data_IF_265794282952
#
_entry.id   IF_265794282952
#
_cell.length_a   1.000
_cell.length_b   1.000
_cell.length_c   1.000
_cell.angle_alpha   90.00
_cell.angle_beta   90.00
_cell.angle_gamma   90.00
#
_symmetry.space_group_name_H-M   'P 1'
#
loop_
_entity.id
_entity.type
_entity.pdbx_description
1 polymer ?
#
# COMPACT_ATOMS: atom_id res chain seq x y z
N UNK A 1 -7.02 -1.83 -29.65
CA UNK A 1 -6.70 -3.06 -29.00
C UNK A 1 -5.78 -4.12 -29.30
N UNK A 2 -4.84 -4.49 -28.80
CA UNK A 2 -4.08 -5.52 -29.08
C UNK A 2 -3.71 -6.39 -27.68
N UNK A 3 -4.13 -8.00 -28.28
CA UNK A 3 -3.57 -9.28 -27.92
C UNK A 3 -2.17 -9.33 -27.28
N UNK A 4 -1.19 -8.98 -28.10
CA UNK A 4 0.25 -8.90 -28.36
C UNK A 4 0.93 -7.58 -27.41
N UNK A 5 1.53 -7.75 -26.24
CA UNK A 5 1.30 -6.68 -25.03
C UNK A 5 3.28 -6.49 -25.32
N UNK A 6 4.09 -7.60 -26.07
CA UNK A 6 5.21 -6.71 -26.52
C UNK A 6 5.32 -5.94 -27.34
N UNK A 7 4.63 -6.49 -28.31
CA UNK A 7 4.48 -5.02 -29.47
C UNK A 7 4.11 -4.24 -29.18
N UNK A 8 3.40 -3.78 -27.93
CA UNK A 8 2.84 -2.50 -27.26
C UNK A 8 3.72 -1.54 -27.26
N UNK A 9 5.10 -2.62 -26.37
CA UNK A 9 6.56 -1.57 -25.56
C UNK A 9 7.44 -1.37 -26.77
N UNK A 10 7.15 -1.30 -28.46
CA UNK A 10 8.14 -1.24 -29.08
C UNK A 10 7.87 0.02 -29.83
N UNK A 11 6.58 0.29 -29.68
CA UNK A 11 5.65 1.94 -30.90
C UNK A 11 6.65 3.03 -29.73
N UNK A 12 6.75 3.50 -31.17
CA UNK A 12 7.41 4.74 -30.92
C UNK A 12 6.61 6.13 -29.89
N UNK A 13 5.14 5.44 -30.83
CA UNK A 13 4.28 6.92 -30.28
C UNK A 13 3.58 6.62 -28.60
N UNK A 14 4.30 5.75 -27.99
CA UNK A 14 4.19 5.23 -26.59
C UNK A 14 4.95 5.90 -25.84
N UNK A 15 4.71 6.60 -24.65
CA UNK A 15 5.96 7.11 -24.02
C UNK A 15 5.84 6.09 -22.44
N UNK A 16 4.81 5.66 -22.01
CA UNK A 16 4.24 5.51 -20.89
C UNK A 16 3.52 3.94 -20.70
N UNK A 17 4.25 2.94 -19.88
CA UNK A 17 3.49 2.02 -20.04
C UNK A 17 2.86 1.81 -18.37
N UNK A 18 0.92 1.70 -18.31
CA UNK A 18 0.69 1.28 -17.02
C UNK A 18 0.28 -0.35 -17.16
N UNK A 19 0.89 -0.45 -15.83
CA UNK A 19 1.14 -2.22 -15.74
C UNK A 19 0.13 -2.40 -14.32
N UNK A 20 -1.38 -2.89 -14.87
CA UNK A 20 -2.26 -3.01 -14.02
C UNK A 20 -2.87 -5.05 -13.97
N UNK A 21 -1.66 -5.77 -14.20
CA UNK A 21 -2.25 -7.18 -14.50
C UNK A 21 -2.01 -7.95 -13.54
N UNK A 22 -2.36 -9.04 -13.09
CA UNK A 22 -1.59 -9.57 -12.31
C UNK A 22 -0.32 -9.62 -11.56
N UNK A 23 -0.19 -10.17 -10.52
CA UNK A 23 1.54 -9.85 -9.97
C UNK A 23 2.16 -10.42 -10.23
N UNK A 24 2.58 -11.75 -11.05
CA UNK A 24 2.95 -12.55 -11.63
C UNK A 24 3.78 -11.51 -12.61
N UNK A 25 2.97 -10.84 -13.64
CA UNK A 25 3.27 -10.25 -14.68
C UNK A 25 4.11 -9.22 -14.86
N UNK A 26 3.75 -8.47 -13.60
CA UNK A 26 4.84 -6.81 -13.20
C UNK A 26 6.47 -7.21 -13.77
N UNK A 27 6.76 -8.25 -12.93
CA UNK A 27 8.56 -8.15 -13.32
C UNK A 27 8.93 -7.99 -15.13
N UNK A 28 8.51 -9.31 -15.73
CA UNK A 28 8.48 -8.91 -16.92
C UNK A 28 8.27 -8.23 -18.07
N UNK A 29 7.07 -7.34 -17.65
CA UNK A 29 6.73 -6.56 -17.92
C UNK A 29 7.29 -5.16 -17.90
N UNK A 30 7.36 -5.11 -16.52
CA UNK A 30 8.54 -3.65 -16.02
C UNK A 30 9.75 -3.79 -16.58
N UNK A 31 10.58 -5.00 -16.48
CA UNK A 31 11.68 -4.84 -17.01
C UNK A 31 11.70 -4.88 -18.55
N UNK A 32 10.63 -5.26 -19.60
CA UNK A 32 10.55 -5.21 -20.98
C UNK A 32 10.21 -3.65 -21.01
N UNK A 33 9.33 -2.59 -20.39
CA UNK A 33 9.21 -0.87 -20.41
C UNK A 33 10.19 -0.54 -20.53
N UNK A 34 11.52 -1.07 -18.92
CA UNK A 34 12.26 -0.28 -19.08
C UNK A 34 13.88 -0.04 -20.00
N UNK A 35 14.12 -1.72 -20.75
CA UNK A 35 14.97 -1.90 -22.44
C UNK A 35 14.24 -0.73 -23.20
N UNK A 36 12.80 -0.78 -22.83
CA UNK A 36 12.35 0.48 -23.93
C UNK A 36 12.41 1.61 -23.93
N UNK A 37 12.62 2.15 -23.01
CA UNK A 37 12.69 3.25 -22.78
C UNK A 37 11.62 4.23 -22.34
N UNK A 38 10.73 2.99 -21.63
CA UNK A 38 9.33 3.65 -21.13
C UNK A 38 9.33 4.31 -19.92
N UNK A 39 8.56 5.19 -19.89
CA UNK A 39 8.11 5.38 -18.09
C UNK A 39 7.10 4.44 -17.76
N UNK A 40 7.17 4.13 -16.20
CA UNK A 40 6.24 2.88 -15.68
C UNK A 40 5.65 3.72 -14.50
N UNK A 41 3.95 2.82 -15.15
CA UNK A 41 3.07 3.42 -13.62
C UNK A 41 2.75 1.72 -13.49
N UNK A 42 2.92 1.41 -12.24
CA UNK A 42 2.95 0.02 -11.89
C UNK A 42 1.84 -0.24 -10.98
N UNK A 43 0.92 -1.12 -10.91
CA UNK A 43 0.18 -1.94 -9.80
C UNK A 43 0.62 -2.15 -8.70
N UNK A 44 0.29 -2.09 -7.50
CA UNK A 44 0.35 -3.14 -6.32
C UNK A 44 -0.32 -4.34 -6.39
N UNK A 45 0.56 -5.39 -5.38
CA UNK A 45 1.42 -5.71 -4.98
C UNK A 45 2.85 -5.46 -6.02
N UNK A 46 4.06 -5.06 -5.91
CA UNK A 46 4.92 -4.69 -6.66
C UNK A 46 5.85 -5.99 -7.45
N UNK A 47 6.03 -6.93 -6.98
CA UNK A 47 6.56 -8.24 -7.34
C UNK A 47 5.98 -9.23 -6.49
N UNK A 48 6.54 -10.07 -6.91
CA UNK A 48 5.90 -11.90 -6.14
C UNK A 48 6.83 -11.98 -5.06
N UNK A 49 8.27 -11.19 -4.77
CA UNK A 49 9.43 -11.64 -4.12
C UNK A 49 10.15 -10.32 -4.19
N UNK A 50 11.34 -10.42 -3.23
CA UNK A 50 12.38 -9.04 -2.82
C UNK A 50 13.28 -9.08 -4.34
N UNK A 51 13.42 -10.04 -4.90
CA UNK A 51 14.67 -10.50 -5.83
C UNK A 51 13.62 -9.74 -6.87
N UNK A 52 12.60 -10.04 -7.32
CA UNK A 52 11.68 -9.49 -8.82
C UNK A 52 11.98 -8.14 -8.60
N UNK A 53 11.12 -7.86 -7.15
CA UNK A 53 11.14 -6.03 -7.12
C UNK A 53 12.62 -5.31 -7.16
N UNK A 54 14.07 -5.66 -6.93
CA UNK A 54 15.17 -5.37 -6.32
C UNK A 54 15.43 -5.38 -8.23
N UNK A 55 15.34 -6.43 -9.09
CA UNK A 55 15.99 -6.44 -10.49
C UNK A 55 15.11 -5.30 -11.26
N UNK A 56 13.30 -5.17 -11.26
CA UNK A 56 12.71 -3.87 -11.51
C UNK A 56 12.88 -2.68 -11.16
N UNK A 57 13.83 -2.34 -10.10
CA UNK A 57 14.16 -1.64 -9.33
C UNK A 57 15.61 -1.11 -10.17
N UNK A 58 16.49 -1.57 -10.29
CA UNK A 58 17.55 -1.56 -11.26
C UNK A 58 17.10 -1.39 -12.79
N UNK A 59 16.43 -2.31 -13.36
CA UNK A 59 16.25 -2.09 -14.45
C UNK A 59 15.81 -0.02 -14.89
N UNK A 60 14.83 0.24 -14.05
CA UNK A 60 14.31 1.10 -13.71
C UNK A 60 15.32 2.68 -14.38
N UNK A 61 16.43 2.24 -12.92
CA UNK A 61 17.17 3.16 -12.59
C UNK A 61 18.48 3.48 -13.61
N UNK A 62 18.52 2.10 -14.17
CA UNK A 62 19.44 1.82 -15.94
C UNK A 62 19.31 2.35 -16.89
N UNK A 63 17.99 2.49 -16.93
CA UNK A 63 17.10 3.06 -17.87
C UNK A 63 16.80 4.11 -18.32
N UNK A 64 16.95 5.35 -16.50
CA UNK A 64 16.98 6.47 -16.85
C UNK A 64 15.90 6.82 -17.02
N UNK A 65 14.72 6.19 -16.41
CA UNK A 65 12.78 6.22 -16.63
C UNK A 65 12.40 6.37 -15.04
N UNK A 66 11.55 7.36 -15.38
CA UNK A 66 10.49 7.99 -14.55
C UNK A 66 9.88 6.58 -14.09
N UNK A 67 9.65 6.33 -12.79
CA UNK A 67 8.54 4.87 -12.15
C UNK A 67 7.73 5.55 -10.88
N UNK A 68 7.00 5.13 -11.25
CA UNK A 68 5.70 4.97 -10.15
C UNK A 68 5.16 3.96 -9.53
N UNK A 69 4.73 3.76 -8.11
CA UNK A 69 4.03 2.40 -7.68
C UNK A 69 2.94 2.74 -6.99
N UNK A 70 1.78 2.46 -7.43
CA UNK A 70 0.71 3.01 -7.07
C UNK A 70 0.09 2.18 -5.97
N UNK A 71 0.86 2.81 -4.82
CA UNK A 71 -0.05 3.03 -3.40
C UNK A 71 -0.43 4.22 -3.46
N UNK A 72 -1.76 4.06 -4.07
CA UNK A 72 -2.71 5.20 -4.39
C UNK A 72 -3.54 5.72 -3.07
N UNK A 73 -3.20 5.39 -1.88
CA UNK A 73 -3.92 5.34 -0.67
C UNK A 73 -3.11 6.83 -0.10
N UNK A 74 -1.28 6.77 -0.28
CA UNK A 74 -0.57 8.20 0.02
C UNK A 74 -1.40 9.61 -0.57
N UNK A 75 -2.18 9.33 -1.75
CA UNK A 75 -2.76 9.69 -2.39
C UNK A 75 -4.24 10.40 -2.03
N UNK A 76 -4.59 10.17 -0.91
CA UNK A 76 -5.84 10.06 -0.32
C UNK A 76 -5.85 11.71 0.69
N UNK A 77 -6.64 12.83 0.34
CA UNK A 77 -6.55 14.04 0.92
C UNK A 77 -5.97 13.47 2.26
N UNK A 78 -6.97 12.95 2.93
CA UNK A 78 -7.00 12.97 5.07
C UNK A 78 -4.99 12.11 5.16
N UNK A 79 -4.67 11.38 4.65
CA UNK A 79 -3.64 10.90 4.42
C UNK A 79 -2.49 11.83 4.05
N UNK A 80 -2.83 12.93 3.27
CA UNK A 80 -1.71 13.93 3.08
C UNK A 80 -1.76 14.88 3.87
N UNK A 81 -2.77 14.74 4.59
CA UNK A 81 -3.12 15.63 5.89
C UNK A 81 -1.96 15.10 6.80
N UNK A 82 -2.65 14.41 7.14
CA UNK A 82 -1.70 13.17 8.32
C UNK A 82 -0.26 13.40 7.97
N UNK A 83 0.36 12.88 7.00
CA UNK A 83 1.97 13.46 6.55
C UNK A 83 2.14 14.57 6.68
N UNK A 84 1.43 15.99 6.64
CA UNK A 84 1.69 17.25 6.80
C UNK A 84 1.67 17.45 7.97
N UNK A 85 1.42 16.64 9.40
CA UNK A 85 0.86 17.37 10.40
C UNK A 85 2.24 16.83 11.04
N UNK A 86 2.50 15.37 10.76
CA UNK A 86 3.46 14.77 11.36
C UNK A 86 4.64 15.47 11.11
N UNK A 87 5.31 15.91 9.77
CA UNK A 87 6.26 16.43 9.27
C UNK A 87 6.38 17.88 10.08
N UNK A 88 5.32 19.13 10.20
CA UNK A 88 5.04 20.07 11.12
C UNK A 88 5.14 19.44 12.43
N UNK A 89 5.68 18.44 13.12
CA UNK A 89 5.86 18.17 14.33
C UNK A 89 4.29 17.89 15.35
N UNK A 90 3.08 17.85 14.82
CA UNK A 90 1.76 18.16 15.36
C UNK A 90 1.97 16.92 16.52
N UNK A 91 2.87 15.58 16.39
CA UNK A 91 2.56 15.02 17.02
C UNK A 91 3.84 14.35 17.95
N UNK A 92 4.48 15.28 17.88
CA UNK A 92 6.35 15.16 18.53
C UNK A 92 6.95 14.23 18.21
N UNK A 93 7.70 13.32 18.90
CA UNK A 93 8.17 12.12 19.03
C UNK A 93 6.58 10.84 18.77
N UNK A 94 7.53 10.21 17.55
CA UNK A 94 5.80 8.62 17.57
C UNK A 94 6.28 7.68 18.25
N UNK A 95 5.73 7.25 19.11
CA UNK A 95 5.44 6.00 19.97
C UNK A 95 5.30 4.32 19.69
N UNK A 96 3.98 4.75 18.86
CA UNK A 96 3.18 3.74 18.45
C UNK A 96 2.68 3.79 17.40
N UNK A 97 2.56 2.68 16.55
CA UNK A 97 1.51 2.66 15.10
C UNK A 97 0.76 1.50 15.22
N UNK A 98 -0.68 1.56 15.06
CA UNK A 98 -1.85 0.72 15.40
C UNK A 98 -2.32 0.84 13.73
N UNK A 99 -2.03 -0.26 12.50
CA UNK A 99 -2.45 -0.46 11.45
C UNK A 99 -3.42 -1.88 11.29
N UNK A 100 -4.27 -1.51 10.75
CA UNK A 100 -5.45 -2.89 10.05
C UNK A 100 -5.64 -2.50 8.74
N UNK A 101 -5.63 -3.80 7.66
CA UNK A 101 -6.94 -3.82 6.96
C UNK A 101 -7.32 -5.33 6.60
N UNK A 102 -8.78 -5.16 6.75
CA UNK A 102 -9.64 -5.80 6.61
C UNK A 102 -10.61 -5.86 5.76
N UNK A 103 -10.98 -6.63 5.24
CA UNK A 103 -12.13 -7.11 4.11
C UNK A 103 -12.90 -8.21 4.24
N UNK A 104 -14.27 -8.80 3.94
CA UNK A 104 -15.03 -9.66 3.87
C UNK A 104 -15.23 -10.46 3.42
N UNK A 105 -14.67 -10.05 2.03
CA UNK A 105 -15.10 -11.23 0.17
C UNK A 105 -14.56 -12.41 0.47
N UNK A 106 -13.64 -12.99 1.04
CA UNK A 106 -13.53 -14.12 1.27
C UNK A 106 -14.06 -15.28 2.49
N UNK A 107 -14.86 -13.91 3.39
CA UNK A 107 -15.59 -14.74 4.49
C UNK A 107 -16.62 -15.62 3.70
N UNK A 108 -17.49 -15.61 2.87
CA UNK A 108 -18.13 -16.57 1.93
C UNK A 108 -17.94 -17.84 1.54
N UNK A 109 -17.94 -19.17 2.40
CA UNK A 109 -17.19 -20.01 1.76
C UNK A 109 -17.18 -20.54 0.24
N UNK A 110 -18.81 -20.21 -0.32
CA UNK A 110 -18.98 -20.22 -1.69
C UNK A 110 -18.26 -19.56 -3.02
N UNK A 111 -17.23 -18.32 -2.51
CA UNK A 111 -16.52 -17.71 -3.29
C UNK A 111 -15.68 -18.27 -3.45
N UNK A 112 -15.69 -18.46 -5.21
CA UNK A 112 -14.55 -19.02 -6.05
C UNK A 112 -13.61 -19.01 -6.52
N UNK A 113 -12.59 -20.01 -6.20
CA UNK A 113 -10.90 -19.87 -6.47
C UNK A 113 -10.71 -18.64 -8.07
N UNK A 114 -10.10 -17.72 -7.21
CA UNK A 114 -9.51 -16.80 -7.86
C UNK A 114 -7.83 -16.39 -8.22
N UNK A 115 -7.36 -15.73 -9.14
CA UNK A 115 -5.94 -15.95 -9.16
C UNK A 115 -5.05 -15.14 -7.82
N UNK A 116 -5.89 -14.76 -7.74
CA UNK A 116 -5.10 -13.92 -6.08
C UNK A 116 -5.56 -15.19 -4.50
N UNK A 117 -5.78 -16.24 -4.82
CA UNK A 117 -5.69 -17.10 -3.96
C UNK A 117 -4.61 -18.17 -4.48
N UNK A 118 -3.96 -17.91 -5.39
CA UNK A 118 -2.86 -19.28 -6.16
C UNK A 118 -1.74 -18.06 -5.86
N UNK A 119 -0.67 -18.86 -4.98
CA UNK A 119 0.64 -18.19 -4.35
C UNK A 119 1.81 -17.68 -5.74
N UNK A 120 1.46 -18.75 -6.51
CA UNK A 120 2.81 -18.90 -7.95
C UNK A 120 2.29 -17.32 -8.53
N UNK A 121 0.38 -17.07 -8.78
CA UNK A 121 0.26 -15.94 -9.52
C UNK A 121 0.80 -14.77 -8.32
N UNK A 122 -0.07 -14.64 -7.14
CA UNK A 122 -0.02 -13.48 -6.46
C UNK A 122 0.67 -13.23 -5.32
N UNK A 123 2.21 -14.17 -5.52
CA UNK A 123 2.87 -13.90 -4.60
C UNK A 123 2.25 -14.57 -2.91
N UNK A 124 1.20 -13.89 -2.52
CA UNK A 124 0.65 -14.36 -0.98
C UNK A 124 -1.14 -14.16 -0.83
N UNK A 125 -1.22 -14.15 0.42
CA UNK A 125 -2.84 -13.91 0.89
C UNK A 125 -2.57 -12.44 1.16
N UNK A 126 -3.56 -11.86 2.50
CA UNK A 126 -3.86 -10.47 3.08
C UNK A 126 -2.38 -10.38 3.55
N UNK A 127 -1.10 -11.06 3.56
CA UNK A 127 0.04 -10.42 4.08
C UNK A 127 0.70 -9.73 2.63
N UNK A 128 0.61 -10.23 1.61
CA UNK A 128 1.24 -9.58 0.45
C UNK A 128 0.33 -8.37 0.04
N UNK A 129 -0.79 -8.54 -0.11
CA UNK A 129 -1.93 -7.89 -0.62
C UNK A 129 -2.38 -6.81 0.18
N UNK A 130 -2.57 -7.24 1.35
CA UNK A 130 -3.26 -5.99 2.26
C UNK A 130 -1.92 -5.48 3.12
N UNK A 131 -1.31 -6.28 2.98
CA UNK A 131 0.30 -5.98 4.00
C UNK A 131 1.26 -5.06 3.40
N UNK A 132 1.16 -4.74 2.06
CA UNK A 132 1.59 -3.56 1.31
C UNK A 132 1.58 -2.32 1.36
N UNK A 133 -0.33 -2.25 1.48
CA UNK A 133 -0.11 -0.56 2.06
C UNK A 133 -0.30 -0.27 3.31
N UNK A 134 -0.65 -1.58 4.48
CA UNK A 134 0.01 -1.09 6.05
C UNK A 134 1.33 -0.71 5.87
N UNK A 135 2.60 -1.18 5.46
CA UNK A 135 3.72 -1.19 5.31
C UNK A 135 4.15 -0.06 4.71
N UNK A 136 3.60 0.12 3.32
CA UNK A 136 3.73 1.91 2.63
C UNK A 136 3.10 2.72 3.61
N UNK A 137 2.05 3.07 3.84
CA UNK A 137 1.45 4.25 4.77
C UNK A 137 2.54 4.20 5.94
N UNK A 138 3.10 3.06 6.55
CA UNK A 138 3.82 3.39 8.12
C UNK A 138 5.12 3.53 7.50
N UNK A 139 5.90 3.62 6.56
CA UNK A 139 7.41 4.00 5.86
C UNK A 139 7.04 5.36 5.77
N UNK A 140 6.01 5.43 4.65
CA UNK A 140 5.29 6.50 4.56
C UNK A 140 4.95 7.88 5.49
N UNK A 141 4.43 7.40 6.70
CA UNK A 141 4.10 8.33 7.79
C UNK A 141 5.07 8.07 9.11
N UNK A 142 5.62 7.36 9.47
CA UNK A 142 6.53 6.67 10.57
C UNK A 142 7.66 6.58 10.52
N UNK A 143 8.45 6.05 9.44
CA UNK A 143 9.93 5.97 9.08
C UNK A 143 10.11 4.49 8.36
N UNK A 144 11.13 3.88 8.36
CA UNK A 144 11.78 2.11 7.96
C UNK A 144 11.20 1.60 9.43
N UNK A 145 10.87 0.40 9.13
CA UNK A 145 10.73 -0.55 9.90
C UNK A 145 11.77 -1.63 10.13
N UNK A 146 12.66 -1.96 11.10
CA UNK A 146 13.70 -2.13 11.57
C UNK A 146 14.06 -3.77 11.86
N UNK A 147 12.45 -4.53 12.28
CA UNK A 147 12.35 -5.83 12.26
C UNK A 147 10.97 -6.12 12.56
N UNK A 148 11.04 -7.27 12.36
CA UNK A 148 9.14 -7.71 12.01
C UNK A 148 9.12 -9.12 13.20
N UNK A 149 8.65 -9.53 13.53
CA UNK A 149 7.56 -10.83 14.09
C UNK A 149 6.25 -10.75 13.26
N UNK A 150 6.08 -11.77 12.83
CA UNK A 150 4.91 -12.45 12.24
C UNK A 150 4.29 -13.35 12.34
N UNK A 151 2.74 -13.58 12.53
CA UNK A 151 2.29 -14.55 12.29
C UNK A 151 1.11 -14.81 11.36
N UNK A 152 0.94 -16.13 10.58
CA UNK A 152 0.28 -16.20 9.10
C UNK A 152 -1.08 -17.30 9.78
N UNK A 153 -2.06 -17.11 9.25
CA UNK A 153 -3.01 -18.07 9.47
C UNK A 153 -3.95 -18.60 8.42
N UNK A 154 -4.11 -19.81 7.91
CA UNK A 154 -5.05 -20.34 6.97
C UNK A 154 -6.14 -21.11 7.27
N UNK A 155 -7.04 -20.60 7.48
CA UNK A 155 -8.44 -20.77 7.64
C UNK A 155 -9.26 -22.00 6.93
N UNK A 156 -9.29 -21.80 5.41
CA UNK A 156 -9.82 -22.70 4.05
C UNK A 156 -9.17 -22.88 3.46
N UNK A 157 -8.57 -24.33 3.26
CA UNK A 157 -7.80 -25.24 2.28
C UNK A 157 -7.96 -25.34 0.96
N UNK A 158 -9.12 -24.87 0.87
CA UNK A 158 -9.74 -25.57 -0.68
C UNK A 158 -10.70 -25.15 -1.02
N UNK A 159 -10.76 -24.18 -2.32
CA UNK A 159 -12.23 -24.15 -2.71
C UNK A 159 -12.17 -24.29 -4.26
N UNK A 160 -13.58 -24.14 -4.78
CA UNK A 160 -13.85 -24.91 -6.25
C UNK A 160 -13.81 -23.60 -7.39
N UNK A 161 -12.99 -23.88 -8.28
CA UNK A 161 -12.69 -22.90 -9.13
C UNK A 161 -13.97 -23.39 -10.11
N UNK A 162 -13.65 -22.08 -11.48
CA UNK A 162 -15.30 -21.85 -12.46
C UNK A 162 -15.74 -23.04 -12.89
N UNK A 163 -14.75 -24.18 -13.24
CA UNK A 163 -14.73 -25.58 -13.37
C UNK A 163 -15.70 -26.62 -12.49
N UNK A 164 -15.82 -26.07 -11.57
CA UNK A 164 -16.65 -26.87 -10.31
C UNK A 164 -15.24 -27.87 -9.60
N UNK A 165 -14.12 -27.85 -9.82
CA UNK A 165 -13.13 -28.63 -9.44
C UNK A 165 -12.91 -27.85 -8.03
N UNK A 166 -12.38 -28.83 -7.03
CA UNK A 166 -11.88 -28.48 -6.20
C UNK A 166 -10.67 -27.85 -6.29
N UNK A 167 -9.77 -26.76 -5.72
CA UNK A 167 -8.45 -26.67 -6.00
C UNK A 167 -7.77 -26.11 -4.47
N UNK A 168 -6.36 -26.53 -4.19
CA UNK A 168 -5.95 -26.21 -2.83
C UNK A 168 -5.81 -24.69 -2.86
N UNK A 169 -6.10 -24.15 -1.32
CA UNK A 169 -5.31 -22.49 -1.22
C UNK A 169 -3.92 -22.34 -0.99
N UNK A 170 -2.95 -22.04 -1.66
CA UNK A 170 -1.66 -21.78 -0.85
C UNK A 170 -0.98 -20.22 -0.31
N UNK A 171 -1.98 -19.74 0.16
CA UNK A 171 -1.77 -18.14 0.35
C UNK A 171 -2.57 -18.35 2.26
N UNK A 172 -1.87 -17.55 2.65
CA UNK A 172 -2.69 -16.95 4.00
C UNK A 172 -4.12 -16.47 3.84
N UNK A 173 -4.92 -16.61 4.88
CA UNK A 173 -6.17 -15.54 5.04
C UNK A 173 -5.96 -14.73 5.95
N UNK A 174 -5.35 -15.17 6.76
CA UNK A 174 -4.79 -13.77 7.50
C UNK A 174 -3.38 -13.87 8.33
N UNK A 175 -2.99 -12.09 8.32
CA UNK A 175 -1.75 -12.06 9.11
C UNK A 175 -1.61 -11.06 10.04
N UNK A 176 -1.02 -11.39 10.95
CA UNK A 176 -0.85 -10.59 12.31
C UNK A 176 0.86 -10.34 12.21
N UNK A 177 1.21 -8.93 12.19
CA UNK A 177 2.99 -8.55 12.80
C UNK A 177 2.84 -7.45 13.98
N UNK A 178 3.99 -7.59 14.05
CA UNK A 178 4.53 -6.83 15.31
C UNK A 178 5.96 -6.11 15.07
N UNK A 179 6.52 -4.96 14.78
CA UNK A 179 7.39 -4.31 14.30
C UNK A 179 8.02 -3.45 15.05
N UNK A 180 9.44 -2.94 14.83
CA UNK A 180 10.19 -1.98 15.42
C UNK A 180 10.09 -1.08 14.07
N UNK A 181 10.62 -0.08 14.55
CA UNK A 181 11.25 1.02 13.69
C UNK A 181 12.42 1.81 13.81
N UNK A 182 12.76 2.12 12.76
CA UNK A 182 14.83 2.79 13.39
C UNK A 182 14.54 3.84 14.39
N UNK A 183 13.62 4.69 14.06
CA UNK A 183 13.39 5.95 15.43
C UNK A 183 13.01 5.79 16.75
N UNK A 184 12.85 4.28 16.77
CA UNK A 184 12.34 3.33 18.00
C UNK A 184 10.58 3.63 18.44
N UNK A 185 10.40 3.89 17.32
CA UNK A 185 8.65 3.99 17.59
C UNK A 185 8.75 2.06 17.33
N UNK A 186 7.24 1.37 17.88
CA UNK A 186 6.72 0.25 17.89
C UNK A 186 5.25 -0.31 16.82
N UNK A 187 5.09 -0.66 16.30
CA UNK A 187 4.02 -1.09 15.56
C UNK A 187 3.17 -2.44 15.64
N UNK A 188 2.24 -2.28 15.12
CA UNK A 188 1.12 -3.56 14.90
C UNK A 188 0.30 -3.37 13.63
N UNK A 189 0.57 -4.71 12.57
CA UNK A 189 -0.31 -4.76 11.79
C UNK A 189 -1.09 -5.85 11.37
N UNK A 190 -2.67 -5.65 11.17
CA UNK A 190 -3.43 -6.49 10.99
C UNK A 190 -4.13 -6.96 9.49
N UNK A 191 -3.96 -8.23 8.83
CA UNK A 191 -4.45 -7.76 7.16
C UNK A 191 -5.38 -9.62 7.28
N UNK A 192 -6.43 -9.21 7.00
CA UNK A 192 -7.40 -10.16 6.92
C UNK A 192 -8.42 -10.03 5.61
N UNK A 193 -9.00 -11.07 4.50
CA UNK A 193 -10.25 -10.90 4.00
C UNK A 193 -11.73 -11.69 4.48
N UNK A 194 -10.82 -11.91 5.94
CA UNK A 194 -12.38 -12.97 6.63
C UNK A 194 -13.14 -11.88 7.81
N UNK A 195 -12.46 -10.63 7.43
CA UNK A 195 -13.19 -9.77 8.88
C UNK A 195 -15.13 -9.05 8.59
N UNK A 196 -15.54 -10.23 8.62
CA UNK A 196 -16.94 -10.06 8.08
C UNK A 196 -17.92 -8.79 8.42
N UNK A 197 -18.32 -8.16 7.92
CA UNK A 197 -18.72 -7.03 8.14
C UNK A 197 -17.87 -5.60 7.73
N UNK A 198 -16.67 -5.63 7.31
CA UNK A 198 -15.56 -4.92 6.91
C UNK A 198 -15.03 -4.98 5.65
N UNK A 199 -15.69 -3.78 4.63
CA UNK A 199 -16.24 -4.22 3.08
C UNK A 199 -14.18 -3.98 2.85
N UNK A 200 -13.88 -2.70 3.34
CA UNK A 200 -12.56 -2.11 2.56
C UNK A 200 -11.79 -1.03 3.42
N UNK A 201 -11.63 -1.50 4.92
CA UNK A 201 -11.25 -1.04 5.92
C UNK A 201 -9.74 -1.01 6.18
N UNK A 202 -8.62 -0.12 5.54
CA UNK A 202 -7.82 -0.03 6.08
C UNK A 202 -8.27 1.13 7.00
N UNK A 203 -7.15 1.33 8.46
CA UNK A 203 -6.75 2.05 9.25
C UNK A 203 -5.92 1.77 9.94
N UNK A 204 -5.26 3.23 10.00
CA UNK A 204 -3.76 3.58 11.18
C UNK A 204 -4.50 4.22 12.45
N UNK A 205 -3.64 4.18 13.48
CA UNK A 205 -3.89 5.49 14.83
C UNK A 205 -2.49 5.73 14.90
N UNK A 206 -1.84 6.56 15.00
CA UNK A 206 -0.28 6.96 15.24
C UNK A 206 -0.63 7.84 16.62
N UNK A 207 0.05 7.67 17.44
CA UNK A 207 0.27 7.97 18.89
C UNK A 207 1.96 9.07 18.83
N UNK A 208 1.76 9.94 19.26
CA UNK A 208 3.29 10.95 19.33
C UNK A 208 2.89 11.30 20.90
N UNK A 209 4.67 12.09 21.43
CA UNK A 209 4.67 12.60 23.16
C UNK A 209 3.79 13.90 22.98
N UNK A 210 3.06 14.66 21.57
CA UNK A 210 2.26 16.01 21.99
C UNK A 210 1.14 15.67 20.70
N UNK A 211 0.71 14.68 20.25
CA UNK A 211 -0.66 13.98 19.35
C UNK A 211 -0.87 13.17 18.96
N UNK A 212 -2.09 12.83 18.60
CA UNK A 212 -2.07 11.34 17.74
C UNK A 212 -3.45 11.60 16.73
N UNK A 213 -2.94 10.62 15.80
CA UNK A 213 -4.19 10.54 14.23
C UNK A 213 -4.83 9.27 14.77
N UNK A 214 -6.03 9.47 13.96
CA UNK A 214 -6.60 8.43 13.27
C UNK A 214 -7.32 8.20 12.21
N UNK A 215 -7.39 7.38 10.97
CA UNK A 215 -7.21 7.39 9.97
C UNK A 215 -8.46 6.26 9.71
N UNK A 216 -9.61 6.11 9.10
CA UNK A 216 -10.45 5.10 8.44
C UNK A 216 -11.03 4.91 7.20
N UNK A 217 -10.48 4.08 6.00
CA UNK A 217 -10.85 4.04 4.21
C UNK A 217 -12.25 4.38 4.65
N UNK A 218 -13.30 3.35 5.16
CA UNK A 218 -14.37 3.40 5.15
C UNK A 218 -15.00 5.03 5.26
N UNK A 219 -13.71 5.73 6.05
CA UNK A 219 -14.34 7.34 6.26
C UNK A 219 -13.40 8.56 5.82
N UNK A 220 -12.73 8.08 4.25
CA UNK A 220 -11.60 8.38 3.91
C UNK A 220 -11.43 9.70 3.67
N UNK A 221 -12.85 10.81 3.81
CA UNK A 221 -12.61 12.21 3.92
C UNK A 221 -12.85 12.82 5.66
N UNK A 222 -12.42 12.41 6.55
CA UNK A 222 -11.91 12.13 7.37
C UNK A 222 -10.84 11.85 8.27
N UNK A 223 -10.59 13.23 9.10
CA UNK A 223 -8.81 12.83 9.95
C UNK A 223 -9.52 13.22 11.46
N UNK A 224 -9.02 12.20 12.32
CA UNK A 224 -9.03 12.23 13.61
C UNK A 224 -7.68 12.82 14.05
N UNK A 225 -8.00 13.87 15.10
CA UNK A 225 -6.42 14.60 15.70
C UNK A 225 -7.05 14.96 16.80
N UNK A 226 -6.13 14.26 17.91
CA UNK A 226 -5.69 14.94 19.76
C UNK A 226 -4.77 15.16 19.42
N UNK A 227 -4.86 16.42 19.98
CA UNK A 227 -3.76 17.44 20.68
C UNK A 227 -3.44 17.20 22.00
N UNK A 228 -2.32 17.06 22.73
CA UNK A 228 -1.79 17.28 23.87
C UNK A 228 -1.73 18.73 24.50
N UNK A 229 -1.77 19.94 23.86
CA UNK A 229 -1.65 21.02 23.92
C UNK A 229 -2.98 21.62 24.22
N UNK A 230 -3.78 21.05 23.96
CA UNK A 230 -5.22 21.33 24.03
C UNK A 230 -5.64 21.39 25.76
N UNK A 231 -6.02 22.51 26.63
CA UNK A 231 -6.73 22.79 27.52
C UNK A 231 -7.32 20.78 28.17
N UNK A 232 -7.10 21.02 29.14
CA UNK A 232 -7.30 19.40 29.71
C UNK A 232 -8.68 18.82 29.80
N UNK A 233 -9.60 19.74 29.98
CA UNK A 233 -10.98 19.79 30.04
C UNK A 233 -11.60 19.44 28.86
N UNK A 234 -10.51 20.08 28.04
CA UNK A 234 -11.15 20.36 26.20
C UNK A 234 -10.50 19.07 25.20
N UNK A 235 -9.51 18.13 26.25
CA UNK A 235 -9.19 17.13 25.88
C UNK A 235 -9.82 16.19 24.82
N UNK A 236 -9.58 15.69 23.73
CA UNK A 236 -10.15 15.01 22.73
C UNK A 236 -9.96 14.59 21.40
N UNK A 237 -10.14 13.63 20.54
CA UNK A 237 -9.83 13.67 19.26
C UNK A 237 -11.30 14.56 18.67
N UNK A 238 -10.70 15.24 17.83
CA UNK A 238 -11.58 16.44 16.89
C UNK A 238 -11.24 15.82 15.62
N UNK A 239 -12.54 15.45 15.07
CA UNK A 239 -12.96 15.29 13.72
C UNK A 239 -12.60 16.27 12.48
N UNK A 240 -11.67 16.77 11.65
CA UNK A 240 -11.11 17.18 10.83
C UNK A 240 -12.20 16.84 9.15
N UNK A 241 -12.83 17.30 8.99
CA UNK A 241 -13.80 17.11 7.66
C UNK A 241 -12.31 17.52 6.29
N UNK A 242 -12.08 16.51 5.43
CA UNK A 242 -11.10 17.11 4.45
C UNK A 242 -11.46 17.53 3.29
N UNK A 243 -12.55 18.50 3.22
CA UNK A 243 -12.55 19.02 2.29
C UNK A 243 -12.70 20.28 1.83
N UNK A 244 -11.86 21.09 2.58
CA UNK A 244 -11.48 22.21 2.64
C UNK A 244 -10.46 22.60 0.94
N UNK A 245 -10.46 23.92 0.21
CA UNK A 245 -9.80 24.05 -0.78
C UNK A 245 -8.35 24.31 -0.56
N UNK A 246 -7.90 24.63 0.95
CA UNK A 246 -6.55 24.33 1.13
C UNK A 246 -5.96 22.78 1.73
N UNK A 247 -6.72 22.05 1.69
CA UNK A 247 -6.25 20.48 1.56
C UNK A 247 -5.77 20.08 0.43
N UNK A 248 -4.23 19.62 -0.07
CA UNK A 248 -4.29 19.06 -1.19
C UNK A 248 -4.80 18.21 -1.85
N UNK A 249 -5.17 18.43 -3.10
CA UNK A 249 -5.85 17.46 -4.10
C UNK A 249 -7.24 18.18 -4.17
N UNK A 250 -7.50 18.49 -3.08
CA UNK A 250 -9.74 18.86 -3.10
C UNK A 250 -9.76 20.44 -3.64
N UNK A 251 -8.64 21.02 -3.88
CA UNK A 251 -9.01 22.60 -4.57
C UNK A 251 -9.16 21.97 -5.78
N UNK A 252 -9.10 20.60 -6.74
CA UNK A 252 -9.43 20.66 -8.11
C UNK A 252 -10.69 20.03 -8.03
N UNK A 253 -11.41 19.31 -7.31
CA UNK A 253 -12.91 18.74 -7.78
C UNK A 253 -13.93 19.86 -6.83
N UNK A 254 -14.31 19.89 -5.89
CA UNK A 254 -15.62 20.07 -5.43
C UNK A 254 -15.35 21.42 -4.17
N UNK A 255 -16.34 22.37 -4.25
CA UNK A 255 -16.75 23.07 -3.21
C UNK A 255 -16.80 22.27 -1.96
N UNK A 256 -15.92 23.15 -0.74
CA UNK A 256 -16.25 22.76 0.56
C UNK A 256 -17.47 21.55 1.11
N UNK A 257 -17.21 20.22 1.67
CA UNK A 257 -18.64 19.55 1.93
C UNK A 257 -18.84 18.69 1.22
N UNK A 258 -18.13 18.58 -0.22
CA UNK A 258 -18.63 17.48 -0.75
C UNK A 258 -17.50 16.89 -1.24
N UNK A 259 -17.69 15.26 -0.60
CA UNK A 259 -16.48 14.11 -0.49
C UNK A 259 -16.47 13.93 -1.86
N UNK A 260 -15.26 13.40 -1.97
CA UNK A 260 -14.76 12.49 -3.12
C UNK A 260 -14.29 11.27 -2.91
N UNK A 261 -14.09 10.23 -3.48
CA UNK A 261 -14.26 8.95 -3.53
C UNK A 261 -13.08 7.96 -4.00
N UNK A 262 -13.29 7.04 -3.94
CA UNK A 262 -11.61 6.11 -4.09
C UNK A 262 -11.01 5.98 -5.40
N UNK A 263 -12.06 6.57 -6.52
CA UNK A 263 -11.37 6.76 -8.01
C UNK A 263 -10.57 7.96 -8.03
N UNK A 264 -10.89 8.68 -7.04
CA UNK A 264 -10.35 9.92 -7.03
C UNK A 264 -8.25 10.00 -6.49
N UNK A 265 -8.34 8.99 -5.67
CA UNK A 265 -7.17 8.88 -5.34
C UNK A 265 -6.18 8.34 -6.45
N UNK A 266 -6.73 7.68 -7.81
CA UNK A 266 -6.15 7.06 -8.62
C UNK A 266 -5.81 8.20 -9.82
N UNK A 267 -6.74 9.19 -9.62
CA UNK A 267 -6.57 10.08 -10.31
C UNK A 267 -5.31 11.08 -9.83
N UNK A 268 -5.27 11.12 -8.62
CA UNK A 268 -4.14 12.28 -7.97
C UNK A 268 -3.10 11.35 -8.34
N UNK A 269 -2.75 9.89 -8.71
CA UNK A 269 -1.50 9.19 -8.66
C UNK A 269 -1.55 9.57 -9.95
N UNK A 270 -1.84 9.31 -11.12
CA UNK A 270 -1.72 9.48 -12.35
C UNK A 270 -1.66 10.97 -12.63
N UNK A 271 -2.28 12.14 -12.06
CA UNK A 271 -2.34 13.22 -12.29
C UNK A 271 -0.15 13.65 -11.62
N UNK A 272 -0.31 13.25 -10.60
CA UNK A 272 1.44 13.19 -10.14
C UNK A 272 2.35 12.41 -10.83
N UNK A 273 2.07 11.88 -11.54
CA UNK A 273 3.03 10.90 -12.46
C UNK A 273 2.94 11.27 -13.92
N UNK A 274 2.29 11.94 -14.51
CA UNK A 274 2.32 12.84 -15.52
C UNK A 274 3.09 14.12 -14.81
N UNK A 275 2.63 14.61 -13.94
CA UNK A 275 3.75 16.10 -13.95
C UNK A 275 5.03 15.66 -13.75
N UNK A 276 5.46 14.64 -13.12
CA UNK A 276 6.90 14.36 -12.27
C UNK A 276 7.81 13.77 -14.06
N UNK A 277 6.55 13.36 -15.03
CA UNK A 277 7.52 13.13 -16.57
C UNK A 277 7.83 14.39 -17.27
N UNK A 278 6.67 15.32 -16.96
CA UNK A 278 6.95 16.92 -17.43
C UNK A 278 8.38 17.25 -16.72
N UNK A 279 8.36 17.28 -15.80
CA UNK A 279 9.10 17.85 -14.51
C UNK A 279 10.71 17.26 -14.77
N UNK A 280 10.97 15.97 -15.26
CA UNK A 280 11.74 15.25 -14.99
C UNK A 280 12.14 14.88 -13.88
N UNK A 281 11.48 14.78 -13.14
CA UNK A 281 11.88 14.63 -11.38
C UNK A 281 11.62 13.46 -10.90
N UNK A 282 12.25 12.56 -10.38
CA UNK A 282 11.23 11.23 -9.58
C UNK A 282 10.60 11.60 -8.36
N UNK A 283 9.23 10.78 -8.56
CA UNK A 283 8.31 11.12 -7.49
C UNK A 283 8.38 9.75 -6.09
N UNK A 284 7.65 10.01 -5.49
CA UNK A 284 7.11 8.76 -4.43
C UNK A 284 5.83 8.17 -4.41
N UNK A 285 5.22 7.22 -4.11
CA UNK A 285 5.92 6.13 -4.07
C UNK A 285 6.42 5.76 -5.72
N UNK A 286 7.83 4.90 -5.48
CA UNK A 286 8.22 4.07 -6.53
C UNK A 286 8.97 3.33 -6.24
N UNK A 287 9.57 2.82 -7.14
CA UNK A 287 10.15 1.08 -6.89
C UNK A 287 10.73 0.77 -5.93
N UNK A 288 11.96 1.68 -5.76
CA UNK A 288 12.57 1.82 -4.43
C UNK A 288 11.57 1.74 -2.92
N UNK A 289 10.12 2.45 -2.80
CA UNK A 289 9.18 2.02 -2.46
C UNK A 289 8.96 0.60 -2.38
N UNK A 290 8.55 0.22 -3.53
CA UNK A 290 8.39 -1.12 -4.10
C UNK A 290 9.25 -2.42 -3.15
N UNK A 291 10.35 -2.03 -3.26
CA UNK A 291 11.55 -2.95 -2.78
C UNK A 291 11.68 -2.76 -1.58
N UNK A 292 11.36 -1.41 -0.61
CA UNK A 292 11.28 -1.68 0.69
C UNK A 292 10.22 -1.95 1.22
N UNK A 293 9.43 -2.09 1.03
CA UNK A 293 7.92 -2.78 1.01
C UNK A 293 8.18 -4.17 1.00
N UNK A 294 8.53 -4.79 -0.08
CA UNK A 294 8.69 -6.23 -0.15
C UNK A 294 10.10 -6.80 0.62
N UNK A 295 10.79 -5.72 1.17
CA UNK A 295 11.67 -6.56 1.86
C UNK A 295 11.11 -6.61 3.45
N UNK A 296 10.15 -5.80 4.06
CA UNK A 296 9.78 -6.35 4.91
C UNK A 296 8.63 -7.28 4.64
N UNK A 297 8.09 -7.42 3.85
CA UNK A 297 6.97 -8.66 2.98
C UNK A 297 7.67 -10.18 3.35
N UNK A 298 8.96 -10.24 2.99
CA UNK A 298 9.83 -11.32 2.51
C UNK A 298 9.91 -11.75 4.08
N UNK A 299 10.43 -10.47 4.82
CA UNK A 299 11.21 -10.27 6.32
C UNK A 299 9.72 -11.42 7.62
N UNK A 300 8.82 -11.25 7.08
CA UNK A 300 7.22 -11.00 8.12
C UNK A 300 6.96 -12.69 7.46
N UNK A 301 6.84 -12.96 5.69
CA UNK A 301 7.10 -14.33 5.94
C UNK A 301 7.81 -15.22 6.25
N UNK A 302 9.38 -14.91 6.06
CA UNK A 302 10.41 -15.84 7.32
C UNK A 302 10.14 -15.89 8.65
N UNK A 303 9.68 -14.64 9.09
CA UNK A 303 9.37 -14.60 10.66
C UNK A 303 8.63 -15.59 10.69
N UNK A 304 7.16 -15.91 10.36
CA UNK A 304 5.81 -16.76 10.23
C UNK A 304 5.99 -18.04 9.76
N UNK A 305 6.89 -18.50 8.98
CA UNK A 305 7.55 -19.71 8.58
C UNK A 305 8.85 -20.13 9.98
N UNK A 306 9.66 -19.33 10.54
CA UNK A 306 10.44 -19.92 11.70
C UNK A 306 10.11 -19.64 13.02
N UNK A 307 9.27 -18.80 12.97
CA UNK A 307 8.41 -18.36 14.71
C UNK A 307 9.46 -17.18 15.14
N UNK A 308 10.46 -16.66 14.62
CA UNK A 308 11.29 -15.74 14.84
C UNK A 308 11.22 -14.62 14.35
N UNK A 309 11.37 -13.54 15.10
CA UNK A 309 12.05 -12.15 15.02
C UNK A 309 12.78 -11.99 14.01
N UNK A 310 12.84 -11.36 12.97
CA UNK A 310 13.59 -11.12 11.72
C UNK A 310 13.81 -9.61 11.38
N UNK A 311 15.41 -9.26 11.84
CA UNK A 311 15.55 -8.21 11.39
C UNK A 311 15.96 -7.46 10.05
N UNK A 312 15.54 -6.33 9.91
CA UNK A 312 15.23 -6.03 8.09
C UNK A 312 17.07 -5.01 8.04
N UNK A 313 17.54 -5.09 7.03
CA UNK A 313 18.84 -4.21 6.42
C UNK A 313 17.96 -3.35 5.61
N UNK A 314 18.45 -2.11 5.65
CA UNK A 314 18.00 -1.04 4.66
C UNK A 314 19.19 -0.96 4.00
#
# INVERSE_FOLDING_TARGET
ISTDWESVFEREDIDIIDIATPTHLHHEMAIKAAKCGKHIFCEKPFALNLQQAESMLEAAQSANIIHYLNHNYRRCPAIVLAKKMISEGKLGRIYHLRSSYQQDWLANPDTQMGWQLDHELSGGGPHIDLGSHCIDLAHHLVGNISSISCLQAHFVKERTNSNNTKQPINVDDASIMSVEFDNGAVGSFECTRYASGRKNRNYFEINGSEGSLVFDLEKMNELEYFSSNDPSQEQGFRKIIVTEPNHDYVKNWWPPGHIIGYEHTFVHSAADFINSIVANNSITPNFQDGVNCMRVLDAGNLSAKTGQRVSIAH
#
